data_IF_823837021261
#
_entry.id   IF_823837021261
#
_cell.length_a   1.000
_cell.length_b   1.000
_cell.length_c   1.000
_cell.angle_alpha   90.00
_cell.angle_beta   90.00
_cell.angle_gamma   90.00
#
_symmetry.space_group_name_H-M   'P 1'
#
loop_
_entity.id
_entity.type
_entity.pdbx_description
1 polymer ?
#
# COMPACT_ATOMS: atom_id res chain seq x y z
N UNK A 1 24.97 -12.82 76.82
CA UNK A 1 25.53 -12.55 75.65
C UNK A 1 24.69 -12.21 74.67
N UNK A 2 23.96 -10.98 74.85
CA UNK A 2 22.96 -10.69 73.68
C UNK A 2 23.48 -9.33 72.81
N UNK A 3 24.32 -9.19 72.05
CA UNK A 3 24.89 -8.02 71.19
C UNK A 3 23.54 -7.35 70.33
N UNK A 4 22.65 -6.53 70.50
CA UNK A 4 21.49 -5.77 70.21
C UNK A 4 22.33 -4.49 69.40
N UNK A 5 22.48 -4.77 67.78
CA UNK A 5 23.24 -3.60 66.61
C UNK A 5 21.80 -2.93 66.42
N UNK A 6 21.57 -1.88 67.21
CA UNK A 6 20.77 -1.45 66.48
C UNK A 6 21.49 -0.57 65.09
N UNK A 7 20.43 -0.95 64.05
CA UNK A 7 20.74 -0.20 62.68
C UNK A 7 19.82 1.44 62.90
N UNK A 8 20.60 2.41 62.65
CA UNK A 8 20.07 3.75 62.60
C UNK A 8 20.40 3.89 61.13
N UNK A 9 19.05 3.37 60.14
CA UNK A 9 18.50 4.25 58.95
C UNK A 9 18.66 5.27 59.09
N UNK A 10 19.24 5.90 58.47
CA UNK A 10 18.96 7.70 58.16
C UNK A 10 18.28 7.58 56.93
N UNK A 11 17.94 7.86 56.68
CA UNK A 11 17.07 7.85 55.27
C UNK A 11 17.63 9.21 53.90
N UNK A 12 17.57 9.77 55.43
CA UNK A 12 18.58 10.72 54.17
C UNK A 12 19.95 10.57 53.07
N UNK A 13 20.50 9.44 53.94
CA UNK A 13 21.81 8.49 52.83
C UNK A 13 20.91 8.42 51.81
N UNK A 14 19.91 7.62 51.80
CA UNK A 14 19.20 6.78 50.65
C UNK A 14 18.90 7.73 49.73
N UNK A 15 18.23 9.08 50.22
CA UNK A 15 18.06 10.27 49.09
C UNK A 15 19.23 11.14 48.55
N UNK A 16 20.32 11.04 49.45
CA UNK A 16 21.75 11.66 49.00
C UNK A 16 22.01 10.53 47.21
N UNK A 17 22.23 8.79 47.78
CA UNK A 17 22.78 8.11 47.29
C UNK A 17 21.71 8.37 45.90
N UNK A 18 20.41 8.19 46.15
CA UNK A 18 19.77 8.21 44.52
C UNK A 18 19.67 9.44 43.63
N UNK A 19 20.20 10.65 44.10
CA UNK A 19 20.28 11.88 43.66
C UNK A 19 21.46 11.86 43.00
N UNK A 20 22.98 11.33 43.78
CA UNK A 20 23.80 11.52 43.29
C UNK A 20 24.00 10.54 42.52
N UNK A 21 23.48 9.32 42.56
CA UNK A 21 24.01 8.27 41.16
C UNK A 21 23.15 7.97 40.15
N UNK A 22 21.75 8.23 40.65
CA UNK A 22 20.31 7.86 39.36
C UNK A 22 19.89 9.14 38.62
N UNK A 23 19.76 10.14 39.83
CA UNK A 23 18.90 11.48 39.67
C UNK A 23 19.31 11.89 38.47
N UNK A 24 20.31 12.49 37.72
CA UNK A 24 20.23 13.58 36.63
C UNK A 24 20.68 12.32 35.26
N UNK A 25 20.42 11.00 35.57
CA UNK A 25 20.27 9.96 34.15
C UNK A 25 18.66 9.41 34.13
N UNK A 26 18.41 9.73 35.20
CA UNK A 26 16.75 9.71 35.31
C UNK A 26 15.81 11.15 35.00
N UNK A 27 16.45 12.18 35.14
CA UNK A 27 15.57 13.15 34.64
C UNK A 27 16.02 13.73 32.97
N UNK A 28 17.04 12.77 32.44
CA UNK A 28 17.37 13.06 31.35
C UNK A 28 16.29 12.22 30.23
N UNK A 29 16.17 10.81 30.83
CA UNK A 29 15.21 9.55 30.51
C UNK A 29 13.93 10.38 30.48
N UNK A 30 13.49 11.12 31.14
CA UNK A 30 12.05 11.51 31.40
C UNK A 30 11.94 12.43 30.68
N UNK A 31 12.92 13.31 30.28
CA UNK A 31 13.24 14.89 29.25
C UNK A 31 12.40 14.14 27.84
N UNK A 32 13.63 12.91 27.68
CA UNK A 32 13.33 12.15 26.22
C UNK A 32 11.91 11.57 26.35
N UNK A 33 11.49 11.09 27.38
CA UNK A 33 9.77 10.56 27.05
C UNK A 33 9.30 11.61 26.99
N UNK A 34 9.31 12.73 27.65
CA UNK A 34 8.06 13.97 27.58
C UNK A 34 8.37 14.94 26.04
N UNK A 35 9.84 14.74 25.46
CA UNK A 35 9.57 14.81 24.12
C UNK A 35 8.74 13.86 23.25
N UNK A 36 9.50 12.43 23.28
CA UNK A 36 8.84 11.60 22.23
C UNK A 36 7.52 11.06 22.12
N UNK A 37 6.89 11.48 23.66
CA UNK A 37 5.51 11.23 24.53
C UNK A 37 4.90 9.08 23.32
N UNK A 38 5.96 8.15 23.57
CA UNK A 38 6.12 6.97 23.90
C UNK A 38 4.52 6.42 24.46
N UNK A 39 3.86 5.61 23.54
CA UNK A 39 2.89 4.87 23.74
C UNK A 39 2.39 4.05 25.31
N UNK A 40 3.54 3.52 25.63
CA UNK A 40 4.59 2.63 26.70
C UNK A 40 5.80 3.73 27.63
N UNK A 41 5.61 4.89 28.00
CA UNK A 41 6.71 5.37 29.06
C UNK A 41 7.41 4.55 29.31
N UNK A 42 6.95 3.59 30.61
CA UNK A 42 7.60 2.62 30.83
C UNK A 42 8.44 2.03 30.00
N UNK A 43 8.04 0.97 29.46
CA UNK A 43 9.17 0.86 28.20
C UNK A 43 9.93 1.41 27.41
N UNK A 44 9.82 2.35 26.91
CA UNK A 44 10.58 3.54 26.80
C UNK A 44 11.61 3.79 27.20
N UNK A 45 11.04 4.43 28.72
CA UNK A 45 12.17 4.59 29.64
C UNK A 45 12.84 3.41 29.94
N UNK A 46 12.55 1.93 29.97
CA UNK A 46 13.69 0.76 30.54
C UNK A 46 14.18 0.82 29.17
N UNK A 47 14.29 1.12 27.83
CA UNK A 47 15.11 0.66 26.66
C UNK A 47 15.90 1.76 26.66
N UNK A 48 15.08 3.05 26.69
CA UNK A 48 16.46 4.28 26.88
C UNK A 48 17.71 3.79 27.72
N UNK A 49 17.20 3.76 29.25
CA UNK A 49 18.30 3.27 30.11
C UNK A 49 18.94 2.40 29.65
N UNK A 50 18.65 1.28 29.17
CA UNK A 50 19.37 0.23 28.78
C UNK A 50 20.88 0.88 27.54
N UNK A 51 20.02 1.12 26.60
CA UNK A 51 20.44 1.73 25.39
C UNK A 51 22.12 2.79 25.93
N UNK A 52 21.42 3.62 26.87
CA UNK A 52 22.51 4.83 27.52
C UNK A 52 23.77 4.35 28.40
N UNK A 53 22.83 3.24 29.15
CA UNK A 53 24.40 2.50 29.76
C UNK A 53 25.08 1.87 28.85
N UNK A 54 24.89 1.04 27.81
CA UNK A 54 25.75 0.64 27.00
C UNK A 54 26.51 1.31 25.83
N UNK A 55 26.18 2.64 25.88
CA UNK A 55 26.77 3.57 24.91
C UNK A 55 27.93 4.24 26.21
N UNK A 56 27.73 4.52 27.54
CA UNK A 56 28.61 4.69 28.92
C UNK A 56 29.65 3.61 29.15
N UNK A 57 29.24 2.31 28.69
CA UNK A 57 30.21 1.52 29.14
C UNK A 57 31.16 1.12 27.98
N UNK A 58 30.81 1.78 26.38
CA UNK A 58 31.41 1.81 25.36
C UNK A 58 32.51 2.99 25.39
N UNK A 59 32.04 3.83 26.00
CA UNK A 59 33.28 5.32 25.93
C UNK A 59 34.44 5.24 26.64
N UNK A 60 34.76 4.23 27.50
CA UNK A 60 35.79 4.29 28.50
C UNK A 60 37.21 3.90 27.77
N UNK A 61 37.13 3.54 26.56
CA UNK A 61 38.33 2.88 26.08
C UNK A 61 38.40 3.59 24.53
N UNK A 62 38.13 5.26 24.39
CA UNK A 62 38.31 5.89 23.77
C UNK A 62 39.53 6.91 23.87
N UNK A 63 40.65 6.68 23.23
CA UNK A 63 42.33 7.14 24.14
C UNK A 63 41.70 8.25 24.18
N UNK A 64 42.06 9.12 25.80
CA UNK A 64 42.00 11.13 25.39
C UNK A 64 42.37 11.41 24.34
N UNK A 65 41.68 12.26 23.45
CA UNK A 65 41.94 12.92 22.79
C UNK A 65 42.74 14.21 23.49
N UNK A 66 44.19 14.44 22.71
CA UNK A 66 45.01 15.26 23.10
C UNK A 66 44.26 16.52 23.48
N UNK A 67 44.19 17.39 24.53
CA UNK A 67 44.26 18.71 24.40
C UNK A 67 44.02 19.73 23.23
N UNK A 68 42.78 19.32 22.30
CA UNK A 68 43.20 20.18 21.53
C UNK A 68 43.47 21.70 22.11
N UNK A 69 44.92 22.28 21.35
CA UNK A 69 44.91 23.58 22.23
C UNK A 69 43.81 24.42 20.87
N UNK A 70 43.00 25.25 21.95
CA UNK A 70 41.71 26.08 21.18
C UNK A 70 43.07 26.65 19.94
N UNK A 71 42.21 26.57 19.19
CA UNK A 71 42.43 27.16 17.66
C UNK A 71 42.12 28.59 18.45
N UNK A 72 42.97 29.90 18.68
CA UNK A 72 43.03 31.14 18.44
C UNK A 72 42.75 31.42 16.95
N UNK A 73 41.63 31.79 16.89
CA UNK A 73 40.82 32.21 15.62
C UNK A 73 41.82 32.91 14.71
N UNK A 74 42.56 32.54 14.05
CA UNK A 74 42.85 33.84 12.96
C UNK A 74 41.89 33.81 11.82
N UNK A 75 41.62 35.84 12.22
CA UNK A 75 41.11 36.68 11.23
C UNK A 75 41.64 35.85 9.95
N UNK A 76 41.13 35.07 9.58
CA UNK A 76 41.33 34.65 8.29
C UNK A 76 40.08 35.42 7.39
N UNK A 77 40.18 36.03 7.32
CA UNK A 77 39.09 36.57 5.67
C UNK A 77 39.67 35.26 4.60
N UNK A 78 38.68 34.41 4.64
CA UNK A 78 38.63 33.60 3.55
C UNK A 78 38.36 34.25 2.57
N UNK A 79 39.17 33.90 1.25
CA UNK A 79 39.27 35.35 0.14
C UNK A 79 38.15 34.83 -0.53
N UNK A 80 36.65 35.19 -1.19
CA UNK A 80 35.16 35.33 -1.31
C UNK A 80 35.56 33.82 -2.42
N UNK A 81 36.67 33.59 -2.60
CA UNK A 81 36.66 32.43 -4.12
C UNK A 81 36.67 31.14 -3.57
N UNK A 82 36.48 30.73 -2.37
CA UNK A 82 37.03 29.34 -2.33
C UNK A 82 35.58 28.64 -1.28
N UNK A 83 34.67 29.52 -0.86
CA UNK A 83 33.26 29.08 -0.63
C UNK A 83 32.36 28.24 -1.58
N UNK A 84 32.52 28.84 -2.99
CA UNK A 84 32.43 28.80 -3.96
C UNK A 84 32.72 27.24 -4.47
N UNK A 85 33.45 26.57 -4.02
CA UNK A 85 34.35 25.11 -3.88
C UNK A 85 33.62 24.11 -3.51
N UNK A 86 33.01 24.26 -2.14
CA UNK A 86 32.29 23.28 -1.20
C UNK A 86 30.50 23.57 -1.49
N UNK A 87 30.45 24.00 -2.13
CA UNK A 87 29.01 24.61 -2.43
C UNK A 87 28.31 24.06 -3.93
N UNK A 88 29.21 23.57 -4.39
CA UNK A 88 29.24 22.91 -6.19
C UNK A 88 29.76 21.39 -5.75
N UNK A 89 28.01 20.55 -4.88
CA UNK A 89 28.26 18.94 -5.37
C UNK A 89 27.46 19.06 -7.30
N UNK A 90 28.61 17.93 -7.62
CA UNK A 90 28.22 17.95 -8.98
C UNK A 90 27.10 18.36 -9.95
N UNK A 91 27.39 19.59 -10.39
CA UNK A 91 26.19 20.09 -11.05
C UNK A 91 26.46 19.18 -12.45
N UNK A 92 25.27 18.25 -11.96
CA UNK A 92 24.97 17.26 -13.05
C UNK A 92 24.70 18.12 -14.53
N UNK A 93 25.68 17.91 -15.77
CA UNK A 93 25.01 18.95 -16.78
C UNK A 93 23.65 18.73 -17.01
N UNK A 94 22.94 19.80 -16.67
CA UNK A 94 21.31 19.55 -17.97
C UNK A 94 21.39 18.17 -18.66
N UNK A 95 21.32 16.77 -18.28
CA UNK A 95 21.24 16.10 -19.90
C UNK A 95 20.15 16.61 -20.59
N UNK A 96 20.29 17.09 -22.07
CA UNK A 96 19.26 17.49 -22.56
C UNK A 96 18.11 16.47 -22.45
N UNK A 97 17.24 16.94 -22.11
CA UNK A 97 15.74 16.31 -22.05
C UNK A 97 15.60 14.98 -22.61
N UNK A 98 16.24 13.61 -22.69
CA UNK A 98 16.38 12.47 -23.36
C UNK A 98 15.23 12.04 -23.71
N UNK A 99 14.66 12.22 -25.37
CA UNK A 99 13.45 12.40 -25.54
C UNK A 99 12.99 10.78 -25.29
N UNK A 100 11.94 10.50 -24.22
CA UNK A 100 11.45 9.17 -24.07
C UNK A 100 11.46 8.50 -25.10
N UNK A 101 11.81 6.84 -25.16
CA UNK A 101 11.56 6.15 -24.06
C UNK A 101 12.98 6.01 -23.22
N UNK A 102 13.30 6.08 -21.82
CA UNK A 102 14.17 5.43 -20.69
C UNK A 102 13.62 3.90 -20.87
N UNK A 103 14.54 2.94 -21.22
CA UNK A 103 14.10 1.72 -21.65
C UNK A 103 13.81 0.72 -19.75
N UNK A 104 13.85 1.65 -18.66
CA UNK A 104 13.71 1.44 -17.97
C UNK A 104 12.67 1.85 -17.31
N UNK A 105 11.70 3.00 -17.41
CA UNK A 105 10.24 3.11 -17.66
C UNK A 105 9.51 2.39 -18.15
N UNK A 106 9.81 2.03 -19.79
CA UNK A 106 9.64 0.90 -20.61
C UNK A 106 9.47 -0.51 -19.75
N UNK A 107 10.15 -1.01 -19.02
CA UNK A 107 10.54 -2.01 -18.46
C UNK A 107 9.20 -1.98 -17.42
N UNK A 108 9.27 -1.34 -16.71
CA UNK A 108 8.59 -0.91 -15.94
C UNK A 108 6.78 -0.64 -15.70
N UNK A 109 6.68 -0.51 -17.09
CA UNK A 109 4.90 -0.18 -17.20
C UNK A 109 4.92 -1.48 -18.05
N UNK A 110 5.78 -2.21 -18.84
CA UNK A 110 5.37 -3.65 -19.08
C UNK A 110 5.05 -4.51 -18.03
N UNK A 111 5.66 -4.54 -16.81
CA UNK A 111 5.44 -5.22 -15.52
C UNK A 111 4.48 -4.88 -14.90
N UNK A 112 4.49 -3.32 -15.18
CA UNK A 112 2.74 -3.23 -14.31
C UNK A 112 1.77 -3.26 -15.10
N UNK A 113 1.76 -3.20 -16.89
CA UNK A 113 0.65 -4.42 -17.54
C UNK A 113 0.11 -5.58 -17.25
N UNK A 114 1.68 -6.42 -16.80
CA UNK A 114 1.90 -7.79 -16.50
C UNK A 114 0.84 -8.28 -15.23
N UNK A 115 1.54 -7.39 -14.06
CA UNK A 115 1.23 -7.59 -13.08
C UNK A 115 -0.11 -7.36 -12.75
N UNK A 116 -0.86 -8.82 -12.05
CA UNK A 116 -1.76 -9.17 -11.55
C UNK A 116 -2.09 -8.13 -10.44
N UNK A 117 -1.01 -8.08 -9.10
CA UNK A 117 -1.14 -7.16 -8.09
C UNK A 117 -0.02 -6.31 -8.00
N UNK A 118 -0.17 -5.22 -7.28
CA UNK A 118 0.87 -4.41 -7.19
C UNK A 118 1.22 -4.76 -5.72
N UNK A 119 2.28 -5.66 -5.57
CA UNK A 119 2.76 -6.25 -4.13
C UNK A 119 3.92 -4.78 -3.33
N UNK A 120 4.38 -5.13 -2.60
CA UNK A 120 5.24 -4.29 -2.30
C UNK A 120 6.33 -4.39 -2.42
N UNK A 121 7.00 -5.16 -3.35
CA UNK A 121 8.41 -5.54 -4.30
C UNK A 121 7.88 -4.67 -5.86
N UNK A 122 6.69 -4.15 -6.16
CA UNK A 122 6.64 -3.48 -7.49
C UNK A 122 6.33 -2.26 -6.73
N UNK A 123 6.24 -1.56 -5.58
CA UNK A 123 6.19 -0.37 -5.41
C UNK A 123 7.40 -0.02 -5.26
N UNK A 124 8.64 -0.74 -4.77
CA UNK A 124 10.28 -0.64 -4.37
C UNK A 124 10.62 -0.83 -5.57
N UNK A 125 10.27 -0.91 -6.53
CA UNK A 125 11.01 -1.09 -7.94
C UNK A 125 10.86 0.54 -9.18
N UNK A 126 9.36 0.43 -8.75
CA UNK A 126 8.73 1.71 -8.83
C UNK A 126 9.02 3.05 -8.62
N UNK A 127 9.74 3.21 -7.41
CA UNK A 127 10.35 3.71 -6.45
C UNK A 127 11.92 4.29 -6.91
N UNK A 128 12.63 2.95 -6.98
CA UNK A 128 13.54 2.57 -7.35
C UNK A 128 13.88 3.48 -9.00
N UNK A 129 13.12 3.06 -9.86
CA UNK A 129 13.05 3.39 -11.12
C UNK A 129 12.76 5.38 -11.06
N UNK A 130 11.89 5.46 -10.45
CA UNK A 130 11.21 7.08 -10.17
C UNK A 130 12.87 7.66 -9.65
N UNK A 131 13.32 7.24 -8.82
CA UNK A 131 14.16 8.15 -8.41
C UNK A 131 15.59 7.89 -9.29
N UNK A 132 15.78 7.05 -9.88
CA UNK A 132 16.99 7.02 -10.97
C UNK A 132 16.83 7.45 -12.24
N UNK A 133 15.65 7.98 -12.31
CA UNK A 133 14.81 8.74 -13.45
C UNK A 133 15.21 10.18 -13.40
N UNK A 134 14.78 10.57 -12.34
CA UNK A 134 14.33 11.49 -11.74
C UNK A 134 15.58 12.05 -11.39
N UNK A 135 16.34 11.46 -10.66
CA UNK A 135 17.68 11.90 -9.76
C UNK A 135 17.33 12.84 -8.89
N UNK A 136 15.75 12.55 -8.35
CA UNK A 136 15.23 12.44 -7.14
C UNK A 136 16.41 12.47 -5.91
N UNK A 137 16.11 13.38 -4.77
CA UNK A 137 16.35 12.99 -3.41
C UNK A 137 15.80 11.61 -2.51
N UNK A 138 14.88 11.71 -2.62
CA UNK A 138 14.00 10.89 -2.06
C UNK A 138 12.82 10.25 -3.20
N UNK A 139 12.23 9.40 -3.03
CA UNK A 139 10.66 9.04 -3.59
C UNK A 139 9.97 8.20 -2.38
N UNK A 140 8.81 8.75 -2.15
CA UNK A 140 8.04 8.11 -1.13
C UNK A 140 6.36 7.80 -1.80
N UNK A 141 5.86 7.02 -0.84
CA UNK A 141 4.43 6.86 -1.56
C UNK A 141 3.72 6.95 -0.11
N UNK A 142 2.47 7.71 0.22
CA UNK A 142 1.79 8.27 1.14
C UNK A 142 -0.20 7.89 0.75
N UNK A 143 0.21 6.68 1.55
CA UNK A 143 -1.71 6.08 1.88
C UNK A 143 -2.78 7.05 2.52
N UNK A 144 -3.59 7.25 1.65
CA UNK A 144 -4.34 8.09 2.56
C UNK A 144 -5.78 6.91 2.91
N UNK A 145 -5.59 6.87 4.58
CA UNK A 145 -6.38 6.16 5.50
C UNK A 145 -7.35 7.39 6.08
N UNK A 146 -8.52 7.06 5.16
CA UNK A 146 -10.25 7.15 6.04
C UNK A 146 -10.10 6.61 7.35
N UNK A 147 -10.11 5.38 7.28
CA UNK A 147 -10.65 4.06 8.20
C UNK A 147 -9.49 3.55 9.32
N UNK A 148 -9.17 4.73 9.58
CA UNK A 148 -7.51 4.84 11.03
C UNK A 148 -8.73 3.91 12.46
N UNK A 149 -8.67 2.98 11.84
CA UNK A 149 -9.72 1.83 13.32
C UNK A 149 -8.10 1.70 13.50
N UNK A 150 -7.53 2.00 14.98
CA UNK A 150 -6.79 1.48 15.40
C UNK A 150 -5.60 1.96 15.32
N UNK A 151 -4.86 3.16 15.57
CA UNK A 151 -3.54 3.15 16.19
C UNK A 151 -4.12 3.50 17.58
N UNK A 152 -3.69 2.74 18.94
CA UNK A 152 -3.98 2.46 20.28
C UNK A 152 -4.23 3.55 21.02
N UNK A 153 -5.12 4.94 20.34
CA UNK A 153 -5.52 5.84 21.36
C UNK A 153 -6.91 5.31 22.15
N UNK A 154 -6.63 5.11 23.24
CA UNK A 154 -8.22 4.27 23.93
C UNK A 154 -8.89 5.51 24.07
N UNK A 155 -9.81 6.02 22.87
CA UNK A 155 -10.40 6.74 22.49
C UNK A 155 -11.63 5.89 22.26
N UNK A 156 -12.68 6.76 22.72
CA UNK A 156 -13.94 6.14 22.98
C UNK A 156 -15.04 6.35 21.67
N UNK A 157 -15.31 4.63 21.57
CA UNK A 157 -16.39 4.55 20.53
C UNK A 157 -17.11 5.90 19.31
N UNK A 158 -16.67 6.71 19.56
CA UNK A 158 -17.24 8.03 19.17
C UNK A 158 -17.00 9.41 18.26
N UNK A 159 -15.07 9.38 18.41
CA UNK A 159 -14.96 10.47 17.00
C UNK A 159 -13.85 9.42 16.12
N UNK A 160 -15.25 9.74 15.26
CA UNK A 160 -14.58 9.40 13.84
C UNK A 160 -13.17 9.87 13.47
N UNK A 161 -12.13 8.71 13.53
CA UNK A 161 -10.88 9.08 13.26
C UNK A 161 -10.74 10.10 12.07
N UNK A 162 -9.79 11.21 12.50
CA UNK A 162 -9.31 12.08 11.72
C UNK A 162 -8.86 11.78 10.50
N UNK A 163 -9.00 11.74 8.78
CA UNK A 163 -8.20 11.25 8.00
C UNK A 163 -6.80 11.78 8.04
N UNK A 164 -5.82 10.46 8.00
CA UNK A 164 -4.58 10.54 7.79
C UNK A 164 -3.72 9.77 6.63
N UNK A 165 -2.49 10.51 6.11
CA UNK A 165 -1.73 9.90 5.69
C UNK A 165 -0.78 9.15 5.78
N UNK A 166 -0.54 7.61 6.03
CA UNK A 166 0.27 6.72 6.46
C UNK A 166 1.55 6.71 5.49
N UNK A 167 2.53 6.74 5.77
CA UNK A 167 3.89 6.68 4.66
C UNK A 167 3.97 5.35 4.51
N UNK A 168 3.64 4.43 2.91
CA UNK A 168 3.94 2.93 3.12
C UNK A 168 5.52 2.52 3.02
N UNK A 169 5.74 2.98 1.70
CA UNK A 169 6.74 2.90 0.92
C UNK A 169 7.62 4.21 0.46
N UNK A 170 9.16 4.18 0.61
CA UNK A 170 9.96 4.90 1.14
C UNK A 170 10.95 4.50 -0.08
N UNK A 171 12.09 5.22 -0.41
CA UNK A 171 13.27 5.00 -1.64
C UNK A 171 14.73 4.56 -0.12
N UNK A 172 15.77 4.47 -0.34
CA UNK A 172 16.74 3.80 0.71
C UNK A 172 17.07 4.83 1.79
N UNK A 173 17.00 6.00 1.08
CA UNK A 173 17.52 7.43 1.31
C UNK A 173 16.69 7.98 2.67
N UNK A 174 15.13 7.73 2.29
CA UNK A 174 14.16 8.11 3.34
C UNK A 174 13.63 6.66 3.67
N UNK A 175 14.10 5.75 4.26
CA UNK A 175 13.61 4.34 4.98
C UNK A 175 12.65 5.13 6.37
N UNK A 176 13.18 6.03 6.95
CA UNK A 176 12.87 6.68 8.19
C UNK A 176 11.07 7.07 8.21
N UNK A 177 10.86 7.19 7.36
CA UNK A 177 9.46 7.76 6.82
C UNK A 177 8.49 7.01 7.01
N UNK A 178 8.57 5.75 6.91
CA UNK A 178 7.44 4.33 6.79
C UNK A 178 7.66 4.02 7.92
N UNK A 179 5.66 4.51 8.06
CA UNK A 179 5.13 4.23 8.99
C UNK A 179 4.61 4.98 9.71
N UNK A 180 5.42 6.54 9.74
CA UNK A 180 5.07 8.08 10.12
C UNK A 180 3.33 8.65 9.27
N UNK A 181 2.68 9.57 9.92
CA UNK A 181 1.80 9.75 9.89
C UNK A 181 1.43 11.62 9.42
N UNK A 182 1.13 11.78 8.44
CA UNK A 182 0.73 13.31 8.32
C UNK A 182 -0.95 13.70 9.30
N UNK A 183 -0.83 14.42 9.98
CA UNK A 183 -2.28 15.01 10.51
C UNK A 183 -3.32 15.51 9.19
N UNK A 184 -4.49 15.31 9.13
CA UNK A 184 -5.32 16.03 8.30
C UNK A 184 -4.62 17.62 8.37
N UNK A 185 -4.40 18.51 7.15
CA UNK A 185 -4.76 19.94 7.07
C UNK A 185 -3.12 20.42 7.16
N UNK A 186 -1.64 19.45 7.89
CA UNK A 186 -0.65 19.69 7.43
C UNK A 186 0.01 18.92 6.49
N UNK A 187 0.90 19.72 5.74
CA UNK A 187 1.63 19.75 4.68
C UNK A 187 1.49 19.86 3.35
N UNK A 188 2.10 20.27 2.59
CA UNK A 188 1.26 20.16 1.18
C UNK A 188 0.82 19.37 0.51
N UNK A 189 1.59 17.95 0.44
CA UNK A 189 0.69 16.43 0.12
C UNK A 189 -0.68 16.70 0.48
N UNK A 190 -1.46 17.24 1.01
CA UNK A 190 -3.65 17.07 1.34
C UNK A 190 -3.59 18.08 0.10
N UNK A 191 -2.67 19.00 -0.53
CA UNK A 191 -3.67 19.66 -1.81
C UNK A 191 -3.87 18.42 -2.60
N UNK A 192 -3.11 17.47 -3.17
CA UNK A 192 -3.46 16.62 -3.80
C UNK A 192 -4.81 15.72 -3.85
N UNK A 193 -5.44 15.74 -2.83
CA UNK A 193 -6.77 15.14 -2.83
C UNK A 193 -8.00 16.58 -2.45
N UNK A 194 -7.56 17.71 -2.96
CA UNK A 194 -8.23 18.87 -3.30
C UNK A 194 -8.64 18.36 -4.21
N UNK A 195 -10.33 18.03 -4.64
CA UNK A 195 -11.16 17.94 -5.98
C UNK A 195 -10.95 19.19 -6.34
N UNK A 196 -10.52 19.76 -7.41
CA UNK A 196 -10.59 20.76 -8.07
C UNK A 196 -12.12 20.77 -8.52
N UNK A 197 -13.18 21.32 -8.04
CA UNK A 197 -14.73 21.30 -8.52
C UNK A 197 -14.48 22.15 -9.99
N UNK A 198 -14.73 21.62 -10.41
CA UNK A 198 -14.40 22.19 -11.89
C UNK A 198 -15.82 22.75 -12.21
N UNK A 199 -15.77 24.01 -11.86
CA UNK A 199 -16.86 25.18 -12.13
C UNK A 199 -17.60 24.49 -13.04
N UNK A 200 -18.87 24.31 -13.26
CA UNK A 200 -19.32 23.42 -14.22
C UNK A 200 -20.26 24.60 -15.04
N UNK A 201 -19.21 25.80 -14.83
CA UNK A 201 -20.04 27.44 -15.55
C UNK A 201 -19.22 27.56 -16.55
N UNK A 202 -17.90 27.59 -17.25
CA UNK A 202 -17.59 28.16 -18.15
C UNK A 202 -18.11 27.31 -19.43
N UNK A 203 -19.39 28.14 -20.38
CA UNK A 203 -19.48 27.84 -21.39
C UNK A 203 -18.39 27.63 -22.25
N UNK A 204 -18.43 26.40 -23.43
CA UNK A 204 -17.63 26.35 -24.77
C UNK A 204 -17.75 27.87 -25.22
N UNK A 205 -16.86 28.59 -24.89
CA UNK A 205 -16.48 28.97 -26.61
C UNK A 205 -15.52 28.09 -27.27
N UNK A 206 -16.24 28.09 -28.20
CA UNK A 206 -15.48 27.05 -29.46
C UNK A 206 -13.95 27.63 -29.85
N UNK A 207 -12.96 27.01 -29.40
CA UNK A 207 -11.39 27.29 -29.79
C UNK A 207 -11.64 26.69 -31.43
N UNK A 208 -10.40 26.83 -32.14
CA UNK A 208 -10.81 26.88 -33.50
C UNK A 208 -10.30 25.35 -33.68
N UNK A 209 -10.61 24.46 -34.19
CA UNK A 209 -9.86 23.00 -35.12
C UNK A 209 -8.49 22.51 -34.91
N UNK A 210 -7.75 22.26 -34.08
CA UNK A 210 -6.44 21.78 -34.45
C UNK A 210 -5.50 21.59 -32.94
N UNK A 211 -6.17 22.15 -31.92
CA UNK A 211 -5.46 21.67 -30.81
C UNK A 211 -5.88 20.29 -30.22
N UNK A 212 -5.16 19.36 -29.54
CA UNK A 212 -5.03 18.33 -28.68
C UNK A 212 -5.82 18.61 -27.94
N UNK A 213 -6.83 17.29 -27.97
CA UNK A 213 -8.03 17.00 -27.13
C UNK A 213 -7.82 17.58 -25.74
N UNK A 214 -8.32 18.59 -24.71
CA UNK A 214 -8.54 18.65 -23.65
C UNK A 214 -8.93 17.33 -22.69
N UNK A 215 -8.00 16.40 -22.55
CA UNK A 215 -8.58 15.17 -21.61
C UNK A 215 -9.22 15.88 -20.73
N UNK A 216 -10.39 15.13 -20.49
CA UNK A 216 -11.33 15.49 -19.37
C UNK A 216 -10.25 15.58 -18.13
N UNK A 217 -10.29 16.02 -17.25
CA UNK A 217 -9.35 16.79 -16.49
C UNK A 217 -9.00 16.06 -15.07
N UNK A 218 -7.92 15.37 -14.88
CA UNK A 218 -7.40 13.96 -13.62
C UNK A 218 -8.96 15.23 -12.72
N UNK A 219 -9.41 14.31 -11.48
CA UNK A 219 -9.97 14.52 -10.55
C UNK A 219 -9.06 15.41 -9.55
N UNK A 220 -7.75 14.71 -9.42
CA UNK A 220 -7.17 15.70 -8.73
C UNK A 220 -5.72 15.98 -9.35
N UNK A 221 -5.18 17.20 -8.51
CA UNK A 221 -3.64 18.00 -9.11
C UNK A 221 -3.15 17.09 -8.46
N UNK A 222 -2.04 17.09 -9.43
CA UNK A 222 -0.71 17.26 -8.75
C UNK A 222 -0.24 18.92 -8.53
N UNK A 223 0.71 18.16 -7.28
CA UNK A 223 1.28 19.35 -6.19
C UNK A 223 2.81 19.57 -6.92
N UNK A 224 2.69 20.50 -7.42
CA UNK A 224 4.85 20.78 -7.19
C UNK A 224 4.62 22.28 -6.28
N UNK A 225 5.75 22.27 -5.79
CA UNK A 225 6.78 23.39 -4.84
C UNK A 225 8.49 23.40 -5.25
N UNK A 226 8.53 24.46 -5.78
CA UNK A 226 9.53 24.98 -6.17
C UNK A 226 10.88 25.46 -5.55
N UNK A 227 10.53 25.92 -4.26
CA UNK A 227 10.94 26.24 -3.31
C UNK A 227 10.51 25.41 -1.94
N UNK A 228 10.60 24.74 -0.63
CA UNK A 228 10.67 23.83 0.12
C UNK A 228 9.88 24.91 1.31
N UNK A 229 11.10 26.48 1.42
CA UNK A 229 11.11 27.31 2.35
C UNK A 229 10.25 28.27 2.15
N UNK A 230 9.74 28.07 0.63
CA UNK A 230 8.77 29.71 0.39
C UNK A 230 7.08 29.09 1.17
N UNK A 231 6.93 29.74 2.65
CA UNK A 231 5.73 29.42 3.31
C UNK A 231 4.46 30.99 2.50
N UNK A 232 4.97 31.04 1.66
CA UNK A 232 4.27 32.28 0.70
C UNK A 232 2.78 31.76 0.63
N UNK A 233 1.45 32.53 1.27
CA UNK A 233 0.06 31.97 0.74
C UNK A 233 -0.30 32.27 -0.26
N UNK A 234 -0.77 31.25 -0.75
CA UNK A 234 -1.48 30.27 -0.27
C UNK A 234 -0.97 28.67 -0.21
N UNK A 235 -0.10 28.54 -0.39
CA UNK A 235 1.16 27.16 -0.22
C UNK A 235 1.16 26.63 1.41
N UNK A 236 0.13 25.73 1.67
CA UNK A 236 0.51 25.09 2.75
C UNK A 236 2.33 24.93 2.84
N UNK A 237 2.86 24.96 4.04
CA UNK A 237 4.48 25.04 4.64
C UNK A 237 3.98 23.60 4.30
N UNK A 238 5.55 22.86 3.96
CA UNK A 238 5.72 21.76 3.78
C UNK A 238 6.32 20.94 5.28
N UNK A 239 5.33 19.97 5.60
CA UNK A 239 6.32 18.92 6.90
C UNK A 239 6.54 18.33 6.54
N UNK A 240 7.99 18.74 7.69
CA UNK A 240 9.70 17.97 7.54
C UNK A 240 9.18 17.12 8.99
N UNK A 241 9.35 16.38 8.94
CA UNK A 241 9.70 15.33 10.06
C UNK A 241 10.90 14.96 10.48
N UNK A 242 11.81 15.29 10.42
CA UNK A 242 13.06 15.00 10.92
C UNK A 242 13.98 16.58 10.99
N UNK A 243 14.55 17.18 10.12
CA UNK A 243 14.79 18.27 9.63
C UNK A 243 14.99 19.03 8.46
N UNK A 244 14.36 20.64 8.37
CA UNK A 244 14.30 21.22 7.12
C UNK A 244 15.65 20.85 5.71
N UNK A 245 14.50 20.75 5.20
CA UNK A 245 15.43 20.35 3.68
C UNK A 245 15.22 21.35 2.91
N UNK A 246 16.10 22.36 2.11
CA UNK A 246 16.11 23.09 0.91
C UNK A 246 15.93 21.82 -0.42
N UNK A 247 15.27 22.60 -1.34
CA UNK A 247 14.97 21.67 -2.37
C UNK A 247 13.52 21.53 -2.76
N UNK A 248 12.92 21.11 -4.16
CA UNK A 248 11.30 21.26 -4.40
C UNK A 248 11.15 20.35 -4.40
N UNK A 249 9.71 20.09 -3.97
CA UNK A 249 9.03 19.07 -3.80
C UNK A 249 7.81 19.23 -5.00
N UNK A 250 7.53 17.66 -5.03
CA UNK A 250 6.55 17.36 -5.99
C UNK A 250 5.66 15.93 -5.34
N UNK A 251 4.18 16.00 -5.27
CA UNK A 251 2.97 15.12 -5.24
C UNK A 251 2.40 14.86 -6.53
N UNK A 252 2.37 13.76 -6.82
CA UNK A 252 1.24 12.91 -8.03
C UNK A 252 0.19 12.17 -6.99
N UNK A 253 -1.17 12.00 -7.33
CA UNK A 253 -2.21 11.82 -6.77
C UNK A 253 -2.30 10.13 -7.59
N UNK A 254 -2.10 9.10 -6.64
CA UNK A 254 -2.72 7.77 -7.61
C UNK A 254 -4.09 7.38 -7.10
N UNK A 255 -5.19 7.62 -8.16
CA UNK A 255 -6.35 6.78 -7.06
C UNK A 255 -7.38 5.72 -8.71
N UNK A 256 -7.50 4.93 -7.74
CA UNK A 256 -7.97 3.43 -8.25
C UNK A 256 -8.94 3.08 -7.12
N UNK A 257 -9.98 2.31 -7.94
CA UNK A 257 -10.94 1.52 -6.92
C UNK A 257 -10.66 0.38 -6.75
N UNK A 258 -10.40 0.01 -5.43
CA UNK A 258 -10.31 -1.55 -4.88
C UNK A 258 -11.36 -2.13 -4.94
N UNK A 259 -11.43 -3.54 -5.94
CA UNK A 259 -12.71 -4.50 -5.38
C UNK A 259 -11.98 -5.32 -3.78
N UNK A 260 -11.17 -4.99 -3.03
CA UNK A 260 -10.96 -5.66 -1.81
C UNK A 260 -11.15 -5.11 -0.50
N UNK A 261 -12.59 -5.04 -0.26
CA UNK A 261 -13.01 -4.10 0.34
C UNK A 261 -13.84 -5.69 1.46
N UNK A 262 -13.85 -5.45 2.90
CA UNK A 262 -14.26 -6.59 3.58
C UNK A 262 -15.73 -7.01 2.82
N UNK A 263 -16.49 -6.40 2.49
CA UNK A 263 -18.13 -6.24 1.97
C UNK A 263 -17.63 -6.91 0.45
N UNK A 264 -16.48 -6.76 -0.46
CA UNK A 264 -16.26 -6.99 -1.32
C UNK A 264 -15.99 -8.28 -1.72
N UNK A 265 -15.50 -9.09 -0.27
CA UNK A 265 -14.86 -9.91 -0.28
C UNK A 265 -15.74 -11.15 0.42
N UNK A 266 -16.95 -10.51 1.39
CA UNK A 266 -17.89 -11.78 1.48
C UNK A 266 -19.16 -11.99 0.34
N UNK A 267 -18.82 -10.97 -0.65
CA UNK A 267 -20.20 -11.06 -1.74
C UNK A 267 -19.14 -11.81 -2.59
N UNK A 268 -18.08 -11.92 -2.56
CA UNK A 268 -17.34 -13.04 -3.72
C UNK A 268 -16.86 -14.30 -2.68
N UNK A 269 -17.91 -15.02 -1.66
CA UNK A 269 -17.23 -16.34 -0.78
C UNK A 269 -18.66 -16.34 -1.44
N UNK A 270 -19.42 -15.12 -1.06
CA UNK A 270 -21.19 -16.27 -1.16
C UNK A 270 -21.09 -16.45 -2.86
N UNK A 271 -20.50 -15.98 -4.05
CA UNK A 271 -20.89 -16.42 -5.45
C UNK A 271 -19.36 -17.46 -5.49
N UNK A 272 -18.65 -17.78 -4.42
CA UNK A 272 -17.75 -18.85 -4.81
C UNK A 272 -18.78 -20.34 -4.15
N UNK A 273 -19.41 -20.00 -3.22
CA UNK A 273 -20.32 -21.10 -2.81
C UNK A 273 -21.16 -21.18 -3.96
N UNK A 274 -22.08 -20.28 -4.33
CA UNK A 274 -23.12 -20.55 -5.50
C UNK A 274 -22.53 -21.17 -6.24
N UNK A 275 -21.51 -20.54 -7.29
CA UNK A 275 -20.86 -21.31 -8.18
C UNK A 275 -20.28 -23.26 -7.49
N UNK A 276 -19.85 -23.11 -6.41
CA UNK A 276 -19.98 -24.88 -5.86
C UNK A 276 -21.02 -25.77 -6.05
N UNK A 277 -21.97 -25.22 -5.54
CA UNK A 277 -23.33 -25.58 -5.50
C UNK A 277 -24.07 -26.32 -6.66
N UNK A 278 -24.24 -24.89 -7.36
CA UNK A 278 -24.21 -25.01 -9.17
C UNK A 278 -23.67 -26.23 -9.66
N UNK A 279 -22.60 -26.58 -9.72
CA UNK A 279 -21.63 -27.32 -10.31
C UNK A 279 -21.71 -28.57 -9.65
N UNK A 280 -21.66 -28.78 -8.43
CA UNK A 280 -22.59 -29.88 -7.82
C UNK A 280 -23.47 -30.58 -8.10
N UNK A 281 -24.86 -29.66 -8.33
CA UNK A 281 -25.77 -30.05 -8.89
C UNK A 281 -25.68 -30.83 -10.33
N UNK A 282 -25.08 -29.56 -11.20
CA UNK A 282 -24.86 -30.18 -12.18
C UNK A 282 -23.87 -31.61 -12.50
N UNK A 283 -23.28 -31.46 -11.42
CA UNK A 283 -22.67 -32.39 -11.64
C UNK A 283 -23.43 -33.85 -11.07
N UNK A 284 -24.00 -33.84 -10.36
CA UNK A 284 -25.00 -35.08 -9.58
C UNK A 284 -26.27 -35.49 -10.60
N UNK A 285 -26.58 -34.17 -11.32
CA UNK A 285 -27.47 -34.50 -12.47
C UNK A 285 -27.57 -35.45 -13.60
N UNK A 286 -25.90 -34.84 -14.18
CA UNK A 286 -24.92 -35.58 -15.38
C UNK A 286 -24.59 -37.02 -14.66
N UNK A 287 -24.49 -37.46 -13.47
CA UNK A 287 -24.44 -38.87 -12.62
C UNK A 287 -25.52 -39.70 -13.51
N UNK A 288 -26.88 -39.05 -12.69
CA UNK A 288 -28.23 -39.59 -12.53
C UNK A 288 -28.44 -39.97 -13.96
N UNK A 289 -28.18 -38.51 -15.29
CA UNK A 289 -28.48 -39.08 -16.40
C UNK A 289 -27.95 -40.44 -17.29
N UNK A 290 -26.38 -40.36 -16.37
CA UNK A 290 -25.69 -41.35 -17.33
C UNK A 290 -26.17 -42.81 -16.46
N UNK A 291 -26.48 -42.87 -15.38
CA UNK A 291 -27.39 -43.56 -14.84
C UNK A 291 -28.53 -44.20 -15.32
N UNK A 292 -29.51 -43.60 -15.82
CA UNK A 292 -30.71 -43.99 -16.80
C UNK A 292 -30.20 -44.29 -17.88
N UNK A 293 -29.42 -43.38 -18.44
CA UNK A 293 -28.57 -43.84 -19.80
C UNK A 293 -28.07 -45.44 -20.33
N UNK A 294 -27.56 -45.68 -18.82
CA UNK A 294 -26.74 -47.34 -18.78
C UNK A 294 -28.08 -48.30 -18.62
N UNK A 295 -28.88 -47.79 -18.01
CA UNK A 295 -30.09 -48.92 -17.55
C UNK A 295 -30.67 -49.32 -18.88
N UNK A 296 -31.49 -47.82 -19.49
CA UNK A 296 -32.34 -48.00 -20.73
C UNK A 296 -31.49 -48.63 -21.33
N UNK A 297 -29.75 -48.72 -21.81
CA UNK A 297 -29.08 -49.33 -22.74
C UNK A 297 -29.06 -51.16 -22.39
N UNK A 298 -28.93 -51.33 -21.38
CA UNK A 298 -29.03 -52.60 -21.07
C UNK A 298 -30.40 -52.91 -21.44
N UNK A 299 -31.39 -52.51 -20.70
CA UNK A 299 -32.79 -52.82 -21.09
C UNK A 299 -33.12 -52.84 -22.98
N UNK A 300 -32.72 -52.30 -23.69
CA UNK A 300 -32.66 -52.49 -25.02
C UNK A 300 -31.95 -53.61 -25.38
N UNK A 301 -30.71 -53.45 -24.72
CA UNK A 301 -30.02 -54.84 -25.18
C UNK A 301 -30.76 -56.24 -24.62
N UNK A 302 -31.55 -56.43 -24.00
CA UNK A 302 -32.23 -57.68 -23.56
C UNK A 302 -33.38 -58.00 -24.44
N UNK A 303 -34.21 -56.68 -24.78
CA UNK A 303 -35.11 -57.12 -25.52
C UNK A 303 -34.49 -57.27 -27.36
N UNK A 304 -33.68 -56.99 -27.68
CA UNK A 304 -32.78 -57.39 -29.22
C UNK A 304 -32.25 -58.72 -28.79
N UNK A 305 -32.21 -59.41 -27.44
CA UNK A 305 -31.34 -60.35 -27.48
C UNK A 305 -32.36 -61.81 -27.45
N UNK A 306 -33.74 -61.00 -26.74
CA UNK A 306 -34.81 -61.99 -27.27
C UNK A 306 -35.96 -61.79 -27.96
N UNK A 307 -35.83 -61.11 -28.92
CA UNK A 307 -36.70 -60.96 -30.73
C UNK A 307 -35.78 -61.96 -31.15
N UNK A 308 -34.62 -62.29 -31.29
CA UNK A 308 -33.67 -62.85 -32.27
C UNK A 308 -34.31 -64.58 -32.20
N UNK A 309 -35.37 -65.09 -31.16
CA UNK A 309 -35.74 -66.49 -31.14
C UNK A 309 -36.62 -67.25 -31.95
N UNK A 310 -37.51 -65.99 -32.80
CA UNK A 310 -38.71 -65.92 -32.78
C UNK A 310 -38.97 -65.66 -34.52
N UNK A 311 -38.46 -66.62 -36.63
CA UNK A 311 -38.37 -66.45 -36.97
C UNK A 311 -37.51 -67.13 -38.05
N UNK A 312 -37.92 -68.75 -38.24
CA UNK A 312 -37.45 -69.45 -39.19
C UNK A 312 -38.28 -69.36 -40.57
N UNK A 313 -38.33 -69.51 -41.44
CA UNK A 313 -39.28 -70.25 -42.59
C UNK A 313 -39.87 -68.91 -43.01
N UNK A 314 -39.22 -68.39 -44.33
CA UNK A 314 -41.19 -68.42 -45.74
C UNK A 314 -40.45 -67.55 -46.38
N UNK A 315 -39.83 -67.25 -47.37
CA UNK A 315 -40.42 -66.82 -48.71
C UNK A 315 -40.82 -65.54 -49.47
N UNK A 316 -40.34 -65.27 -50.77
CA UNK A 316 -40.68 -64.32 -51.83
C UNK A 316 -40.38 -62.74 -51.75
N UNK A 317 -39.91 -62.33 -53.15
CA UNK A 317 -39.90 -61.39 -53.48
C UNK A 317 -41.38 -60.52 -53.24
N UNK A 318 -40.79 -59.28 -53.31
CA UNK A 318 -42.42 -58.34 -53.44
C UNK A 318 -41.50 -57.00 -52.80
N UNK A 319 -41.71 -55.83 -53.61
CA UNK A 319 -41.28 -54.34 -53.47
C UNK A 319 -42.39 -54.27 -52.70
N UNK A 320 -42.15 -52.73 -51.90
CA UNK A 320 -42.82 -52.00 -50.91
C UNK A 320 -42.17 -51.05 -50.35
N UNK A 321 -42.26 -49.94 -51.11
CA UNK A 321 -42.22 -48.75 -50.22
C UNK A 321 -42.84 -48.15 -48.70
N UNK A 322 -42.65 -48.49 -47.98
CA UNK A 322 -42.63 -48.22 -46.13
C UNK A 322 -42.19 -47.67 -45.55
N UNK A 323 -42.64 -46.27 -45.35
CA UNK A 323 -42.06 -45.41 -44.35
C UNK A 323 -41.96 -45.90 -42.94
N UNK A 324 -40.67 -45.92 -42.54
CA UNK A 324 -40.57 -46.61 -41.11
C UNK A 324 -40.83 -44.97 -40.42
N UNK A 325 -41.92 -44.87 -39.79
CA UNK A 325 -41.82 -43.32 -38.84
C UNK A 325 -40.60 -43.46 -37.75
N UNK A 326 -39.57 -42.62 -37.58
CA UNK A 326 -38.50 -42.48 -36.91
C UNK A 326 -39.76 -42.02 -35.43
N UNK A 327 -39.49 -43.02 -34.65
CA UNK A 327 -39.90 -42.66 -33.46
C UNK A 327 -39.03 -42.18 -33.31
N UNK A 328 -38.53 -40.75 -32.99
CA UNK A 328 -38.03 -39.55 -32.32
C UNK A 328 -38.69 -39.93 -30.53
N UNK A 329 -37.47 -40.36 -29.92
CA UNK A 329 -37.67 -40.36 -28.42
C UNK A 329 -37.67 -39.12 -28.29
N UNK A 330 -38.38 -38.47 -27.83
CA UNK A 330 -38.34 -37.07 -26.91
C UNK A 330 -37.68 -36.47 -26.11
N UNK A 331 -36.30 -36.42 -26.29
CA UNK A 331 -35.65 -36.25 -25.29
C UNK A 331 -36.09 -34.49 -24.49
N UNK A 332 -35.95 -35.04 -23.39
CA UNK A 332 -36.87 -34.34 -22.69
C UNK A 332 -36.20 -32.85 -22.43
N UNK A 333 -36.52 -31.88 -22.76
CA UNK A 333 -35.86 -30.58 -22.31
C UNK A 333 -34.83 -30.32 -21.44
N UNK A 334 -33.74 -30.11 -21.94
CA UNK A 334 -32.42 -30.12 -21.16
C UNK A 334 -32.61 -28.76 -20.15
N UNK A 335 -33.03 -28.95 -18.86
CA UNK A 335 -33.20 -28.13 -17.47
C UNK A 335 -31.89 -27.24 -17.62
N UNK A 336 -31.95 -26.01 -18.22
CA UNK A 336 -30.94 -25.23 -18.28
C UNK A 336 -30.76 -24.53 -17.28
N UNK A 337 -29.55 -25.04 -16.30
CA UNK A 337 -29.04 -24.70 -15.39
C UNK A 337 -29.18 -22.96 -15.24
N UNK A 338 -29.69 -22.25 -14.48
CA UNK A 338 -30.01 -20.93 -14.12
C UNK A 338 -28.59 -20.60 -14.03
N UNK A 339 -27.89 -19.27 -15.24
CA UNK A 339 -26.51 -18.82 -15.09
C UNK A 339 -26.82 -17.90 -13.38
N UNK A 340 -25.73 -18.10 -12.91
CA UNK A 340 -25.57 -17.47 -12.22
C UNK A 340 -24.57 -15.80 -12.44
N UNK A 341 -24.89 -14.69 -12.03
CA UNK A 341 -24.63 -13.39 -12.84
C UNK A 341 -24.04 -13.11 -11.95
N UNK A 342 -22.59 -12.41 -13.02
CA UNK A 342 -21.31 -11.97 -12.04
C UNK A 342 -21.63 -11.10 -10.48
N UNK A 343 -21.40 -10.99 -9.90
CA UNK A 343 -21.36 -10.36 -8.37
C UNK A 343 -20.47 -8.95 -9.30
N UNK A 344 -21.64 -7.65 -8.49
CA UNK A 344 -21.17 -6.68 -8.99
C UNK A 344 -20.65 -6.32 -7.39
N UNK A 345 -18.95 -6.12 -7.26
CA UNK A 345 -18.27 -5.76 -6.26
C UNK A 345 -18.02 -4.03 -5.86
N UNK A 346 -18.45 -3.87 -4.86
CA UNK A 346 -18.56 -2.56 -4.19
C UNK A 346 -17.06 -2.12 -4.46
N UNK A 347 -16.70 -1.31 -5.44
CA UNK A 347 -15.61 -0.22 -5.32
C UNK A 347 -14.98 0.49 -4.33
N UNK A 348 -14.01 0.22 -3.61
CA UNK A 348 -13.41 0.92 -2.45
C UNK A 348 -12.38 2.14 -2.94
N UNK A 349 -12.44 3.74 -2.95
CA UNK A 349 -11.81 4.40 -4.23
C UNK A 349 -10.43 4.38 -2.98
N UNK A 350 -9.42 3.79 -3.40
CA UNK A 350 -7.97 3.76 -2.61
C UNK A 350 -7.08 4.82 -3.39
N UNK A 351 -6.43 5.55 -2.52
CA UNK A 351 -5.80 6.92 -2.58
C UNK A 351 -4.60 6.73 -2.20
N UNK A 352 -3.60 7.14 -2.95
CA UNK A 352 -2.17 7.09 -2.80
C UNK A 352 -1.62 8.79 -3.63
N UNK A 353 -0.47 9.57 -2.73
CA UNK A 353 0.12 10.41 -3.07
C UNK A 353 1.89 10.16 -3.18
N UNK A 354 2.32 9.89 -4.72
CA UNK A 354 3.70 9.62 -5.02
C UNK A 354 4.73 10.89 -4.87
N UNK A 355 5.16 10.88 -3.61
CA UNK A 355 5.98 12.25 -3.46
C UNK A 355 7.45 11.96 -4.03
N UNK A 356 7.87 13.27 -4.49
CA UNK A 356 9.33 12.98 -4.43
C UNK A 356 10.26 14.36 -4.00
N UNK A 357 11.36 14.06 -3.53
CA UNK A 357 12.34 15.80 -2.97
C UNK A 357 13.54 15.56 -3.29
#
# INVERSE_FOLDING_TARGET
MASSSSSSDDPSGAVDYLQSTVGQLLTEAIAAVAKERPVDAVAFLSTWLRTHAKEHVKEPSRPPKPPAEEPSQPSQQLPAEDLTALAVGPVFPPTPWSPWPNPEVTALSEFLSTAQWVGEGAWEKAIECVEKTTNATGVYVGLFDTDSEGIDTAATEEEKAAPVVRYVHASASHKGLVGTCLPQGQGATWRVWEKVVAEEGQEEEEAPEGQASKSKGRPYPSVYVEDVLDATPPLQPIKFFDMTRLGSFIAVPIVYQSCISPAGIDIAVEHIKAVKERDAKLAELRAQRAEKEAEEAEKAAEKEAAGAGAGEEGGAEGGGEGEKEGGEAAMEPEEAVPEIPLPELPGVEVKYALCLD
#
